data_IF_827920368055
#
_entry.id   IF_827920368055
#
_cell.length_a   1.000
_cell.length_b   1.000
_cell.length_c   1.000
_cell.angle_alpha   90.00
_cell.angle_beta   90.00
_cell.angle_gamma   90.00
#
_symmetry.space_group_name_H-M   'P 1'
#
loop_
_entity.id
_entity.type
_entity.pdbx_description
1 polymer ?
#
# COMPACT_ATOMS: atom_id res chain seq x y z
N UNK A 1 15.56 1.15 -6.54
CA UNK A 1 14.72 0.16 -7.16
C UNK A 1 13.74 0.45 -8.17
N UNK A 2 13.92 -1.06 -9.41
CA UNK A 2 13.28 -0.42 -10.35
C UNK A 2 11.77 -1.08 -10.25
N UNK A 3 10.84 -0.25 -10.80
CA UNK A 3 9.21 -0.45 -9.98
C UNK A 3 8.93 -1.69 -11.06
N UNK A 4 9.57 -2.21 -12.40
CA UNK A 4 9.42 -3.68 -12.81
C UNK A 4 9.97 -4.36 -12.32
N UNK A 5 10.69 -4.90 -11.37
CA UNK A 5 11.63 -5.39 -10.20
C UNK A 5 10.18 -5.38 -9.06
N UNK A 6 9.70 -5.03 -8.88
CA UNK A 6 8.76 -5.09 -7.53
C UNK A 6 7.69 -5.77 -8.07
N UNK A 7 7.36 -5.38 -8.97
CA UNK A 7 5.88 -6.07 -9.78
C UNK A 7 6.23 -7.67 -9.89
N UNK A 8 7.81 -7.87 -11.03
CA UNK A 8 8.23 -8.99 -10.28
C UNK A 8 8.17 -10.08 -9.68
N UNK A 9 8.81 -9.45 -8.55
CA UNK A 9 9.11 -10.43 -7.29
C UNK A 9 7.59 -10.45 -6.58
N UNK A 10 6.70 -9.78 -6.67
CA UNK A 10 5.26 -10.44 -6.21
C UNK A 10 4.40 -10.57 -7.01
N UNK A 11 4.17 -10.42 -8.23
CA UNK A 11 3.85 -11.07 -9.27
C UNK A 11 2.70 -10.27 -9.90
N UNK A 12 2.84 -10.28 -11.52
CA UNK A 12 2.25 -8.98 -12.22
C UNK A 12 1.01 -9.80 -11.83
N UNK A 13 0.55 -11.23 -12.01
CA UNK A 13 -0.91 -11.32 -11.65
C UNK A 13 -1.70 -11.26 -10.36
N UNK A 14 -1.21 -10.33 -9.64
CA UNK A 14 -1.58 -9.75 -8.26
C UNK A 14 -2.29 -8.37 -8.52
N UNK A 15 -1.48 -7.56 -9.53
CA UNK A 15 -1.01 -5.86 -9.71
C UNK A 15 -2.42 -5.48 -10.21
N UNK A 16 -2.92 -4.49 -9.46
CA UNK A 16 -4.12 -3.65 -9.53
C UNK A 16 -3.78 -2.15 -9.64
N UNK A 17 -4.55 -1.44 -10.34
CA UNK A 17 -4.54 -0.30 -10.68
C UNK A 17 -6.17 0.09 -11.26
N UNK A 18 -6.59 1.62 -10.84
CA UNK A 18 -7.31 1.90 -11.48
C UNK A 18 -7.82 3.26 -12.04
N UNK A 19 -6.49 3.68 -12.20
CA UNK A 19 -6.15 4.78 -13.24
C UNK A 19 -5.00 4.47 -14.68
N UNK A 20 -5.33 5.59 -15.13
CA UNK A 20 -4.75 5.49 -16.51
C UNK A 20 -3.39 5.22 -16.56
N UNK A 21 -2.59 5.28 -15.46
CA UNK A 21 -1.47 4.86 -15.78
C UNK A 21 -1.62 3.79 -14.79
N UNK A 22 -0.98 2.56 -15.75
CA UNK A 22 -0.96 1.20 -15.78
C UNK A 22 -0.54 0.23 -14.41
N UNK A 23 -0.18 1.36 -13.22
CA UNK A 23 -0.07 0.66 -11.97
C UNK A 23 -0.34 1.15 -11.09
N UNK A 24 -0.55 2.37 -10.69
CA UNK A 24 -1.38 3.81 -9.96
C UNK A 24 -2.60 3.10 -9.68
N UNK A 25 -2.70 3.19 -8.10
CA UNK A 25 -4.58 3.04 -7.53
C UNK A 25 -4.25 4.29 -6.81
N UNK A 26 -5.80 5.02 -7.24
CA UNK A 26 -6.82 5.67 -5.63
C UNK A 26 -8.23 5.24 -5.19
N UNK A 27 -7.48 5.08 -4.43
CA UNK A 27 -8.83 5.05 -3.59
C UNK A 27 -10.20 6.08 -3.50
N UNK A 28 -9.78 7.51 -3.48
CA UNK A 28 -10.76 8.30 -3.94
C UNK A 28 -11.48 8.03 -5.61
N UNK A 29 -10.86 7.71 -6.43
CA UNK A 29 -11.73 7.17 -7.73
C UNK A 29 -12.74 6.12 -7.43
N UNK A 30 -11.73 5.08 -6.61
CA UNK A 30 -12.87 3.50 -6.55
C UNK A 30 -14.06 3.46 -5.46
N UNK A 31 -13.90 4.72 -4.71
CA UNK A 31 -15.45 5.22 -4.09
C UNK A 31 -16.10 6.23 -5.00
N UNK A 32 -15.69 6.63 -6.01
CA UNK A 32 -16.32 7.60 -6.60
C UNK A 32 -16.36 9.13 -6.40
N UNK A 33 -15.05 9.41 -5.80
CA UNK A 33 -14.67 10.85 -5.29
C UNK A 33 -14.26 11.07 -3.76
N UNK A 34 -13.58 12.44 -3.68
CA UNK A 34 -12.88 12.73 -1.97
C UNK A 34 -13.88 12.65 -1.03
N UNK A 35 -14.97 13.20 -1.65
CA UNK A 35 -16.14 13.46 -0.77
C UNK A 35 -16.68 12.18 0.17
N UNK A 36 -16.94 11.12 -0.76
CA UNK A 36 -16.86 10.06 -0.58
C UNK A 36 -15.78 8.96 0.08
N UNK A 37 -14.82 9.39 -0.13
CA UNK A 37 -13.67 8.62 1.01
C UNK A 37 -13.79 9.72 2.21
N UNK A 38 -13.92 10.55 2.36
CA UNK A 38 -14.29 11.43 3.67
C UNK A 38 -15.49 10.51 4.08
N UNK A 39 -16.26 10.73 3.99
CA UNK A 39 -17.28 9.60 4.39
C UNK A 39 -17.01 8.48 4.87
N UNK A 40 -16.21 7.92 4.09
CA UNK A 40 -15.80 6.54 4.49
C UNK A 40 -14.91 6.53 5.65
N UNK A 41 -14.06 7.18 5.70
CA UNK A 41 -13.06 7.69 6.23
C UNK A 41 -14.08 8.37 7.73
N UNK A 42 -14.89 8.50 8.39
CA UNK A 42 -15.35 9.67 9.38
C UNK A 42 -14.81 10.75 9.36
N UNK A 43 -13.92 11.56 8.31
CA UNK A 43 -13.39 12.47 8.47
C UNK A 43 -13.66 13.80 8.16
N UNK A 44 -13.65 15.24 8.02
CA UNK A 44 -14.35 16.45 7.35
C UNK A 44 -13.22 17.01 6.50
N UNK A 45 -11.71 16.65 6.86
CA UNK A 45 -10.58 16.79 5.63
C UNK A 45 -9.94 15.52 5.76
N UNK A 46 -9.22 16.08 4.21
CA UNK A 46 -8.38 14.66 4.03
C UNK A 46 -6.83 14.34 4.96
N UNK A 47 -6.57 13.74 4.96
CA UNK A 47 -5.33 13.61 5.90
C UNK A 47 -4.05 14.09 5.39
N UNK A 48 -3.14 14.89 6.02
CA UNK A 48 -2.12 15.73 5.22
C UNK A 48 -0.86 14.92 5.87
N UNK A 49 0.27 14.57 5.43
CA UNK A 49 0.08 14.91 3.72
C UNK A 49 -1.38 14.08 2.44
N UNK A 50 -1.92 14.92 2.11
CA UNK A 50 -2.78 14.00 0.73
C UNK A 50 -1.39 13.43 -0.20
N UNK A 51 -2.05 12.43 -0.70
CA UNK A 51 -1.74 12.09 -1.83
C UNK A 51 -2.88 10.98 -2.71
N UNK A 52 -3.21 11.58 -4.00
CA UNK A 52 -4.11 11.11 -4.43
C UNK A 52 -3.94 9.74 -5.03
N UNK A 53 -2.41 9.46 -5.22
CA UNK A 53 -1.95 7.71 -5.81
C UNK A 53 -1.19 7.48 -5.27
N UNK A 54 -1.78 5.85 -5.00
CA UNK A 54 -0.76 5.02 -4.54
C UNK A 54 0.64 4.41 -5.35
N UNK A 55 1.28 4.51 -5.49
CA UNK A 55 2.16 3.77 -6.69
C UNK A 55 1.86 2.46 -7.05
N UNK A 56 1.60 1.24 -6.38
CA UNK A 56 1.36 0.21 -6.58
C UNK A 56 0.55 -0.31 -5.65
N UNK A 57 -0.28 -1.06 -5.79
CA UNK A 57 -1.30 -1.82 -5.53
C UNK A 57 -1.21 -3.61 -5.73
N UNK A 58 -1.40 -4.47 -4.77
CA UNK A 58 -1.47 -6.33 -5.47
C UNK A 58 -2.42 -6.38 -4.43
N UNK A 59 -3.33 -7.55 -4.89
CA UNK A 59 -4.22 -7.95 -4.02
C UNK A 59 -4.69 -9.50 -4.38
N UNK A 60 -5.38 -10.27 -3.97
CA UNK A 60 -5.03 -11.63 -4.48
C UNK A 60 -6.14 -12.22 -4.45
N UNK A 61 -7.09 -10.98 -5.24
CA UNK A 61 -8.56 -11.24 -6.05
C UNK A 61 -8.72 -10.57 -7.39
N UNK A 62 -9.40 -10.46 -8.65
CA UNK A 62 -9.80 -9.44 -9.65
C UNK A 62 -10.67 -8.19 -8.90
N UNK A 63 -11.41 -8.94 -8.18
CA UNK A 63 -12.00 -8.04 -7.08
C UNK A 63 -11.90 -7.71 -5.79
N UNK A 64 -11.52 -6.68 -5.53
CA UNK A 64 -10.80 -5.76 -3.97
C UNK A 64 -12.29 -6.46 -3.15
N UNK A 65 -13.30 -6.04 -3.51
CA UNK A 65 -13.85 -7.01 -1.96
C UNK A 65 -13.89 -8.39 -2.13
N UNK A 66 -13.60 -8.98 -2.88
CA UNK A 66 -13.19 -10.45 -2.51
C UNK A 66 -11.79 -11.07 -2.06
N UNK A 67 -11.05 -9.80 -1.93
CA UNK A 67 -9.21 -9.98 -1.44
C UNK A 67 -9.40 -10.19 0.05
N UNK A 68 -8.55 -10.96 0.29
CA UNK A 68 -8.30 -11.19 1.83
C UNK A 68 -6.69 -10.51 2.34
N UNK A 69 -6.10 -10.21 1.38
CA UNK A 69 -4.90 -9.57 1.14
C UNK A 69 -4.45 -8.68 -0.11
N UNK A 70 -3.53 -7.45 0.44
CA UNK A 70 -2.94 -6.32 0.07
C UNK A 70 -2.37 -6.30 0.25
N UNK A 71 -1.01 -5.82 -0.48
CA UNK A 71 0.40 -5.44 -0.72
C UNK A 71 0.20 -3.76 -1.32
N UNK A 72 0.64 -3.10 -0.46
CA UNK A 72 0.61 -1.24 -0.71
C UNK A 72 1.94 -1.17 -0.90
N UNK A 73 2.51 -0.39 -1.99
CA UNK A 73 3.83 0.47 -2.24
C UNK A 73 3.66 1.59 -2.58
N UNK A 74 4.92 2.42 -1.49
CA UNK A 74 4.95 3.63 -1.89
C UNK A 74 6.57 3.89 -2.53
N UNK A 75 6.62 4.39 -3.59
CA UNK A 75 8.30 4.49 -3.93
C UNK A 75 9.12 6.04 -3.70
N UNK A 76 9.55 6.24 -2.93
CA UNK A 76 10.61 7.75 -2.83
C UNK A 76 11.57 7.47 -3.51
N UNK A 77 12.62 8.42 -3.91
CA UNK A 77 14.09 8.68 -3.90
C UNK A 77 14.89 8.38 -2.41
N UNK A 78 14.60 8.70 -1.52
CA UNK A 78 14.89 8.52 -0.08
C UNK A 78 13.94 8.92 1.08
N UNK A 79 12.98 7.35 1.46
CA UNK A 79 12.10 7.93 2.21
C UNK A 79 12.11 9.13 3.41
N UNK A 80 11.41 9.59 3.51
CA UNK A 80 10.97 10.43 5.26
C UNK A 80 9.93 10.25 6.05
N UNK A 81 10.38 10.73 7.27
CA UNK A 81 9.18 10.42 8.29
C UNK A 81 7.69 11.09 7.18
N UNK A 82 7.53 11.76 6.36
CA UNK A 82 6.33 12.21 5.93
C UNK A 82 5.74 11.26 5.15
N UNK A 83 6.64 10.67 4.40
CA UNK A 83 5.92 9.80 3.69
C UNK A 83 5.42 8.30 4.28
N UNK A 84 5.96 7.87 6.01
CA UNK A 84 5.90 6.84 6.37
C UNK A 84 4.08 7.14 6.61
N UNK A 85 3.89 8.75 6.79
CA UNK A 85 2.30 9.32 7.51
C UNK A 85 1.66 8.88 5.95
N UNK A 86 1.76 9.77 4.61
CA UNK A 86 1.61 9.41 3.43
C UNK A 86 1.29 7.75 3.16
N UNK A 87 2.10 6.74 3.36
CA UNK A 87 1.80 5.14 3.36
C UNK A 87 0.66 5.05 4.63
N UNK A 88 0.48 5.40 5.92
CA UNK A 88 0.02 5.08 6.84
C UNK A 88 -1.43 5.81 6.00
N UNK A 89 -1.96 6.60 5.39
CA UNK A 89 -3.04 7.30 5.27
C UNK A 89 -3.57 5.95 4.14
N UNK A 90 -2.68 5.51 2.84
CA UNK A 90 -3.28 4.28 2.33
C UNK A 90 -3.69 3.19 2.96
N UNK A 91 -3.30 2.81 4.09
CA UNK A 91 -3.23 1.82 4.54
C UNK A 91 -4.37 2.12 5.48
N UNK A 92 -5.20 3.02 5.79
CA UNK A 92 -6.23 3.80 7.07
C UNK A 92 -7.27 3.49 5.80
N UNK A 93 -6.93 3.81 4.29
CA UNK A 93 -8.05 3.73 3.37
C UNK A 93 -8.37 2.74 2.68
N UNK A 94 -7.35 1.47 3.01
CA UNK A 94 -7.45 0.34 2.37
C UNK A 94 -8.39 -0.54 3.62
N UNK A 95 -8.52 -0.19 4.79
CA UNK A 95 -8.95 -0.34 5.53
C UNK A 95 -10.45 0.32 6.11
N UNK A 96 -10.34 1.07 5.85
CA UNK A 96 -11.95 1.66 5.77
C UNK A 96 -12.87 1.40 4.73
N UNK A 97 -12.33 1.28 3.75
CA UNK A 97 -13.04 0.60 2.34
C UNK A 97 -13.00 -0.95 2.67
N UNK A 98 -12.09 -2.27 2.58
CA UNK A 98 -11.96 -2.82 2.86
C UNK A 98 -11.57 -4.00 4.02
N UNK A 99 -12.44 -3.67 5.07
CA UNK A 99 -12.34 -3.92 6.41
C UNK A 99 -11.98 -5.46 6.73
N UNK A 100 -11.73 -6.53 5.93
CA UNK A 100 -11.43 -8.29 6.05
C UNK A 100 -10.06 -8.27 5.52
N UNK A 101 -9.38 -7.14 4.59
CA UNK A 101 -8.37 -7.07 4.19
C UNK A 101 -7.24 -7.22 5.41
N UNK A 102 -6.02 -8.15 4.87
CA UNK A 102 -4.58 -8.42 5.79
C UNK A 102 -3.78 -7.51 4.52
N UNK A 103 -3.10 -6.20 5.20
CA UNK A 103 -2.39 -5.28 4.53
C UNK A 103 -0.79 -5.74 5.22
N UNK A 104 -0.30 -5.93 3.76
CA UNK A 104 1.45 -5.58 3.80
C UNK A 104 1.98 -3.88 2.99
N UNK A 105 2.38 -3.25 3.87
CA UNK A 105 2.87 -1.54 3.50
C UNK A 105 3.68 -1.25 3.58
N UNK A 106 4.71 -1.26 2.41
CA UNK A 106 5.77 -1.26 1.92
C UNK A 106 6.16 -0.03 1.79
N UNK A 107 7.42 0.94 2.15
CA UNK A 107 7.66 2.26 1.92
C UNK A 107 9.01 1.79 1.08
N UNK A 108 9.51 2.09 -0.24
CA UNK A 108 10.28 1.38 -1.07
C UNK A 108 11.64 2.48 -1.63
N UNK A 109 12.77 3.10 -0.90
CA UNK A 109 13.67 3.85 -1.75
C UNK A 109 14.11 3.45 -3.69
N UNK A 110 14.29 4.57 -4.26
CA UNK A 110 14.78 4.10 -5.33
C UNK A 110 16.31 4.40 -5.09
N UNK A 111 16.87 4.98 -4.67
CA UNK A 111 18.37 5.19 -4.84
C UNK A 111 19.53 4.55 -3.84
N UNK A 112 18.68 4.17 -3.12
CA UNK A 112 19.47 2.75 -2.08
C UNK A 112 18.95 1.27 -1.95
N UNK A 113 17.65 1.55 -2.45
CA UNK A 113 16.78 0.16 -2.70
C UNK A 113 16.68 -0.49 -1.20
N UNK A 114 16.82 0.43 -0.34
CA UNK A 114 16.04 -0.29 1.25
C UNK A 114 14.69 0.04 1.21
N UNK A 115 14.20 -0.88 1.55
CA UNK A 115 12.78 -1.17 1.92
C UNK A 115 12.37 -1.01 3.54
N UNK A 116 11.33 -0.01 4.45
CA UNK A 116 10.33 -0.31 5.12
C UNK A 116 9.06 -1.22 5.39
N UNK A 117 8.73 -2.29 6.06
CA UNK A 117 7.90 -3.05 5.40
C UNK A 117 6.64 -2.94 6.89
N UNK A 118 5.66 -3.06 6.73
CA UNK A 118 4.56 -3.19 7.97
C UNK A 118 3.51 -3.92 7.62
N UNK A 119 3.45 -4.67 9.21
CA UNK A 119 2.02 -5.98 8.78
C UNK A 119 0.76 -5.24 9.62
N UNK A 120 -0.32 -4.55 8.36
CA UNK A 120 -1.98 -4.52 9.16
C UNK A 120 -2.02 -3.05 9.65
N UNK A 121 -0.67 -2.36 10.18
CA UNK A 121 -0.65 -0.74 11.04
C UNK A 121 0.41 -0.40 10.60
N UNK A 122 0.27 0.86 10.19
CA UNK A 122 1.95 1.84 9.77
C UNK A 122 2.24 2.16 11.20
N UNK A 123 2.63 1.65 12.28
CA UNK A 123 3.11 2.25 13.54
C UNK A 123 4.42 1.06 13.96
N UNK A 124 4.41 1.52 15.33
CA UNK A 124 5.93 0.62 15.91
C UNK A 124 5.20 -1.03 15.90
N UNK A 125 4.08 -1.09 16.15
CA UNK A 125 3.72 -2.69 16.26
C UNK A 125 3.30 -3.43 14.70
N UNK A 126 3.13 -2.65 13.87
CA UNK A 126 3.30 -3.32 12.66
C UNK A 126 4.45 -3.30 12.03
N UNK A 127 5.53 -2.51 12.46
CA UNK A 127 6.82 -2.95 11.67
C UNK A 127 7.85 -3.61 11.90
N UNK A 128 8.09 -4.65 10.45
CA UNK A 128 8.73 -5.71 10.43
C UNK A 128 10.36 -5.52 10.67
N UNK A 129 10.40 -5.45 11.69
CA UNK A 129 11.93 -4.99 11.27
C UNK A 129 13.19 -5.63 11.02
N UNK A 130 12.70 -6.92 11.01
CA UNK A 130 14.00 -8.03 10.36
C UNK A 130 13.37 -7.77 8.28
N UNK A 131 12.90 -7.14 7.88
CA UNK A 131 12.61 -6.81 6.38
C UNK A 131 12.84 -6.23 6.08
N UNK A 132 14.07 -6.10 5.22
CA UNK A 132 14.77 -4.81 4.88
C UNK A 132 15.11 -4.90 3.51
N UNK A 133 14.50 -6.19 2.94
CA UNK A 133 14.77 -6.00 1.58
C UNK A 133 13.30 -6.62 0.63
N UNK A 134 13.09 -6.63 -0.48
CA UNK A 134 11.75 -7.00 -1.04
C UNK A 134 12.19 -8.23 -1.56
N UNK A 135 13.41 -9.06 -2.05
CA UNK A 135 13.50 -10.01 -2.80
C UNK A 135 13.49 -11.20 -1.18
N UNK A 136 14.07 -10.68 -0.10
CA UNK A 136 13.78 -12.08 1.07
C UNK A 136 12.57 -11.78 1.66
N UNK A 137 11.44 -10.53 1.46
CA UNK A 137 10.27 -10.53 2.00
C UNK A 137 9.66 -11.98 1.00
N UNK A 138 8.61 -12.61 2.55
CA UNK A 138 8.26 -13.75 1.70
C UNK A 138 6.68 -13.05 2.05
N UNK A 139 5.91 -12.62 1.94
CA UNK A 139 4.14 -12.05 1.78
C UNK A 139 3.64 -13.35 2.15
N UNK A 140 3.74 -14.75 1.69
CA UNK A 140 2.89 -15.57 2.14
C UNK A 140 3.36 -16.22 3.86
N UNK A 141 4.60 -15.85 4.23
CA UNK A 141 5.43 -16.16 5.57
C UNK A 141 4.85 -15.44 6.57
N UNK A 142 4.64 -14.30 6.21
CA UNK A 142 4.30 -12.86 7.11
C UNK A 142 2.81 -13.09 7.31
N UNK A 143 2.00 -13.71 7.11
CA UNK A 143 0.28 -14.46 7.37
C UNK A 143 0.44 -15.71 8.10
N UNK A 144 1.16 -16.51 7.88
CA UNK A 144 1.21 -17.98 8.60
C UNK A 144 1.66 -18.11 9.90
N UNK A 145 2.52 -17.10 10.12
CA UNK A 145 2.78 -16.24 11.45
C UNK A 145 1.96 -15.42 12.54
#
# INVERSE_FOLDING_TARGET
MQRVNMINTIGREYLRSNLESADEWSYARYVGGKNQLLKILGKEKMPEPFNFKLDIRFTDSDEPSKSNYSVLIETKHIATESDVKQLKAYVDEEHAIFPKHKVIAILANIDNNEIRVWKDTVDDVGFLKDEKNLKILNIIKIYLH
#
